data_IF_424667743867
#
_entry.id   IF_424667743867
#
_cell.length_a   1.000
_cell.length_b   1.000
_cell.length_c   1.000
_cell.angle_alpha   90.00
_cell.angle_beta   90.00
_cell.angle_gamma   90.00
#
_symmetry.space_group_name_H-M   'P 1'
#
loop_
_entity.id
_entity.type
_entity.pdbx_description
1 polymer ?
#
# COMPACT_ATOMS: atom_id res chain seq x y z
N UNK A 1 -0.78 -8.69 21.43
CA UNK A 1 -0.18 -8.31 19.76
C UNK A 1 -1.00 -9.34 19.12
N UNK A 2 -1.43 -9.18 17.36
CA UNK A 2 -2.23 -10.22 16.68
C UNK A 2 -1.58 -10.86 16.05
N UNK A 3 -1.92 -11.64 16.02
CA UNK A 3 -0.87 -13.06 15.00
C UNK A 3 -1.05 -12.75 13.76
N UNK A 4 0.21 -12.73 12.97
CA UNK A 4 0.15 -12.44 11.43
C UNK A 4 0.34 -13.92 10.95
N UNK A 5 -0.62 -14.30 10.54
CA UNK A 5 -0.87 -15.33 9.67
C UNK A 5 -0.73 -15.37 8.06
N UNK A 6 -0.38 -16.68 7.77
CA UNK A 6 -0.39 -16.30 6.60
C UNK A 6 -1.50 -16.28 5.45
N UNK A 7 -1.15 -15.48 4.31
CA UNK A 7 -2.48 -15.17 3.52
C UNK A 7 -3.11 -16.80 3.21
N UNK A 8 -4.56 -17.11 3.25
CA UNK A 8 -4.83 -17.92 2.35
C UNK A 8 -4.64 -18.49 1.02
N UNK A 9 -4.39 -17.04 0.19
CA UNK A 9 -4.43 -16.91 -1.15
C UNK A 9 -2.83 -16.52 -1.44
N UNK A 10 -2.05 -17.48 -2.16
CA UNK A 10 -1.06 -16.66 -2.80
C UNK A 10 -1.09 -16.77 -4.46
N UNK A 11 -1.98 -15.40 -4.72
CA UNK A 11 -1.75 -14.99 -6.17
C UNK A 11 0.02 -15.31 -7.09
N UNK A 12 -0.25 -15.92 -7.93
CA UNK A 12 0.83 -16.28 -8.81
C UNK A 12 1.25 -15.39 -9.94
N UNK A 13 0.16 -15.55 -10.73
CA UNK A 13 -0.01 -14.31 -12.36
C UNK A 13 0.93 -13.13 -12.18
N UNK A 14 1.09 -12.19 -13.70
CA UNK A 14 2.04 -10.74 -13.54
C UNK A 14 0.50 -10.55 -12.50
N UNK A 15 1.12 -9.25 -12.04
CA UNK A 15 0.68 -8.29 -10.91
C UNK A 15 0.77 -6.70 -11.78
N UNK A 16 -0.17 -6.03 -12.45
CA UNK A 16 0.02 -4.47 -12.55
C UNK A 16 -0.73 -3.65 -11.78
N UNK A 17 -0.06 -2.86 -11.29
CA UNK A 17 -0.48 -1.70 -10.23
C UNK A 17 -0.64 -0.25 -10.67
N UNK A 18 -2.22 -0.05 -10.77
CA UNK A 18 -2.22 1.40 -11.54
C UNK A 18 -2.33 2.36 -10.34
N UNK A 19 -1.23 3.57 -10.43
CA UNK A 19 -0.52 4.22 -9.60
C UNK A 19 -1.18 5.77 -9.95
N UNK A 20 -1.63 7.07 -9.70
CA UNK A 20 -1.43 8.51 -9.86
C UNK A 20 -0.78 9.37 -8.84
N UNK A 21 -1.30 10.58 -9.26
CA UNK A 21 -0.79 11.90 -7.82
C UNK A 21 -1.68 11.57 -6.92
N UNK A 22 -2.77 10.87 -7.24
CA UNK A 22 -3.86 10.32 -6.28
C UNK A 22 -3.93 9.70 -5.30
N UNK A 23 -2.63 8.53 -5.03
CA UNK A 23 -2.43 7.38 -4.78
C UNK A 23 -1.42 7.97 -3.34
N UNK A 24 -2.56 7.86 -2.29
CA UNK A 24 -1.59 8.24 -1.26
C UNK A 24 -1.44 6.97 0.44
N UNK A 25 -0.69 7.21 1.22
CA UNK A 25 -0.66 6.60 2.33
C UNK A 25 -0.74 5.05 2.20
N UNK A 26 -1.59 4.09 2.67
CA UNK A 26 -1.76 2.77 2.72
C UNK A 26 -2.04 2.15 1.01
N UNK A 27 -2.18 3.40 0.34
CA UNK A 27 -2.19 2.74 -0.92
C UNK A 27 0.05 2.97 -1.77
N UNK A 28 0.03 3.79 -1.32
CA UNK A 28 1.62 4.04 -1.87
C UNK A 28 2.30 2.89 -1.19
N UNK A 29 2.38 2.51 -0.01
CA UNK A 29 2.74 1.56 0.81
C UNK A 29 3.33 0.08 0.16
N UNK A 30 1.46 -0.18 -0.39
CA UNK A 30 0.90 -1.16 -1.26
C UNK A 30 1.70 -1.14 -2.46
N UNK A 31 1.90 -0.44 -3.08
CA UNK A 31 2.57 0.13 -4.23
C UNK A 31 4.20 -0.23 -4.10
N UNK A 32 4.98 0.25 -3.15
CA UNK A 32 6.24 0.37 -2.90
C UNK A 32 6.63 -1.19 -2.30
N UNK A 33 5.77 -1.77 -1.29
CA UNK A 33 6.31 -3.11 -1.12
C UNK A 33 6.28 -4.12 -2.20
N UNK A 34 5.21 -4.03 -3.29
CA UNK A 34 5.38 -5.06 -4.22
C UNK A 34 6.52 -4.64 -5.07
N UNK A 35 6.48 -3.45 -5.28
CA UNK A 35 7.79 -3.22 -6.38
C UNK A 35 8.88 -3.47 -6.04
N UNK A 36 9.54 -3.49 -4.75
CA UNK A 36 10.38 -3.46 -3.95
C UNK A 36 10.75 -5.08 -3.55
N UNK A 37 9.60 -6.25 -3.86
CA UNK A 37 9.79 -7.21 -3.80
C UNK A 37 10.14 -8.06 -4.93
N UNK A 38 10.23 -6.81 -6.27
CA UNK A 38 9.84 -7.51 -7.60
C UNK A 38 8.45 -8.31 -8.01
N UNK A 39 7.67 -8.12 -7.57
CA UNK A 39 6.05 -8.95 -7.50
C UNK A 39 5.20 -7.96 -8.39
N UNK A 40 5.03 -6.46 -9.00
CA UNK A 40 4.39 -6.15 -9.52
C UNK A 40 5.15 -5.06 -10.30
N UNK A 41 4.80 -4.73 -11.54
CA UNK A 41 5.01 -4.11 -12.46
C UNK A 41 3.56 -2.21 -12.31
N UNK A 42 4.71 -1.66 -11.54
CA UNK A 42 3.70 0.18 -11.56
C UNK A 42 3.87 0.83 -12.58
N UNK A 43 2.29 1.06 -13.36
CA UNK A 43 1.69 2.00 -13.95
C UNK A 43 1.57 2.89 -14.03
N UNK A 44 1.79 4.13 -14.66
CA UNK A 44 1.27 5.38 -14.19
C UNK A 44 2.32 6.49 -14.20
N UNK A 45 1.99 7.46 -13.02
CA UNK A 45 2.73 8.70 -12.73
C UNK A 45 3.38 8.65 -11.57
N UNK A 46 4.08 9.26 -11.14
CA UNK A 46 3.66 9.72 -9.50
C UNK A 46 3.61 9.72 -8.47
N UNK A 47 3.49 9.26 -7.20
CA UNK A 47 2.53 8.94 -6.37
C UNK A 47 2.41 10.70 -5.94
N UNK A 48 1.17 10.24 -4.16
CA UNK A 48 0.59 11.73 -3.84
C UNK A 48 2.12 12.18 -2.47
N UNK A 49 2.63 11.11 -2.05
CA UNK A 49 4.07 11.33 -1.06
C UNK A 49 3.69 11.63 0.75
N UNK A 50 2.33 10.53 0.88
CA UNK A 50 1.88 10.51 2.47
C UNK A 50 2.56 9.58 3.32
N UNK A 51 4.09 9.72 3.59
CA UNK A 51 4.45 8.78 4.46
C UNK A 51 4.21 8.83 5.71
N UNK A 52 3.26 9.58 6.47
CA UNK A 52 3.12 9.78 7.96
C UNK A 52 1.43 8.74 8.41
N UNK A 53 1.86 8.48 9.45
CA UNK A 53 1.18 7.42 10.29
C UNK A 53 0.32 8.53 11.62
N UNK A 54 -1.04 9.05 11.19
CA UNK A 54 -1.60 9.53 12.10
C UNK A 54 -2.40 8.95 12.90
N UNK A 55 -2.76 9.31 14.26
CA UNK A 55 -3.58 8.94 15.45
C UNK A 55 -5.00 9.88 15.79
N UNK A 56 -6.07 9.12 15.57
CA UNK A 56 -7.10 10.02 15.72
C UNK A 56 -7.49 10.20 17.85
N UNK A 57 -7.94 11.19 17.97
CA UNK A 57 -7.94 11.16 19.23
C UNK A 57 -9.20 12.36 19.85
N UNK A 58 -10.18 11.22 20.37
CA UNK A 58 -11.69 11.72 20.37
C UNK A 58 -11.55 12.63 21.40
N UNK A 59 -12.23 13.71 21.50
CA UNK A 59 -12.59 15.08 22.15
C UNK A 59 -14.03 14.98 22.96
N UNK A 60 -13.90 14.25 24.32
CA UNK A 60 -15.27 14.26 24.86
C UNK A 60 -15.94 15.81 24.97
N UNK A 61 -16.72 15.89 24.91
CA UNK A 61 -17.32 17.31 24.86
C UNK A 61 -17.60 17.50 26.12
#
# INVERSE_FOLDING_TARGET
>A
MAENLPAKTHYTKKIVVLINGETFSAGEFLAAILQDNERATLFGTTTGAEAVAQSAYAIKP
#
